data_IF_868370244380
#
_entry.id   IF_868370244380
#
_cell.length_a   1.000
_cell.length_b   1.000
_cell.length_c   1.000
_cell.angle_alpha   90.00
_cell.angle_beta   90.00
_cell.angle_gamma   90.00
#
_symmetry.space_group_name_H-M   'P 1'
#
loop_
_entity.id
_entity.type
_entity.pdbx_description
1 polymer ?
#
# COMPACT_ATOMS: atom_id res chain seq x y z
N UNK A 1 -47.98 31.86 18.05
CA UNK A 1 -47.28 31.19 16.60
C UNK A 1 -45.87 30.76 17.25
N UNK A 2 -45.44 29.52 17.54
CA UNK A 2 -44.49 29.12 17.80
C UNK A 2 -43.60 28.63 16.93
N UNK A 3 -42.32 29.14 17.15
CA UNK A 3 -41.50 29.01 15.43
C UNK A 3 -40.57 27.97 16.28
N UNK A 4 -41.09 26.99 15.42
CA UNK A 4 -39.87 25.54 15.52
C UNK A 4 -38.43 25.84 15.11
N UNK A 5 -37.63 25.96 15.88
CA UNK A 5 -36.21 26.39 14.97
C UNK A 5 -35.42 25.31 14.04
N UNK A 6 -35.34 25.78 12.95
CA UNK A 6 -34.67 24.91 11.76
C UNK A 6 -33.74 24.23 12.21
N UNK A 7 -33.91 22.92 12.03
CA UNK A 7 -32.23 21.64 12.57
C UNK A 7 -31.48 22.37 11.61
N UNK A 8 -30.05 22.56 11.72
CA UNK A 8 -29.26 22.64 10.75
C UNK A 8 -28.41 21.59 10.09
N UNK A 9 -28.81 21.60 8.69
CA UNK A 9 -28.37 20.32 8.32
C UNK A 9 -26.94 20.10 8.52
N UNK A 10 -26.67 18.76 9.39
CA UNK A 10 -25.33 18.57 9.72
C UNK A 10 -24.57 18.18 7.84
N UNK A 11 -24.12 19.07 7.52
CA UNK A 11 -22.99 18.27 6.70
C UNK A 11 -22.61 17.35 6.46
N UNK A 12 -22.78 16.23 6.00
CA UNK A 12 -21.99 14.76 6.37
C UNK A 12 -21.04 15.08 5.28
N UNK A 13 -19.80 14.96 6.21
CA UNK A 13 -18.14 15.17 5.92
C UNK A 13 -17.85 13.80 4.70
N UNK A 14 -17.95 13.51 3.71
CA UNK A 14 -17.47 12.69 3.02
C UNK A 14 -16.08 12.29 3.78
N UNK A 15 -16.14 11.27 4.43
CA UNK A 15 -15.07 10.62 4.87
C UNK A 15 -14.66 9.92 3.54
N UNK A 16 -13.28 9.59 3.38
CA UNK A 16 -12.28 9.24 2.20
C UNK A 16 -11.92 7.97 2.60
N UNK A 17 -11.60 6.88 1.88
CA UNK A 17 -11.00 5.51 2.50
C UNK A 17 -9.48 6.25 2.14
N UNK A 18 -8.59 5.53 2.88
CA UNK A 18 -7.03 6.03 3.06
C UNK A 18 -6.40 4.52 3.86
N UNK A 19 -4.98 4.54 3.69
CA UNK A 19 -4.65 3.26 3.95
C UNK A 19 -5.01 2.75 5.10
N UNK A 20 -5.24 1.77 5.76
CA UNK A 20 -5.87 1.17 6.75
C UNK A 20 -4.39 0.54 7.78
N UNK A 21 -3.72 0.20 7.25
CA UNK A 21 -2.12 0.12 7.65
C UNK A 21 -1.03 1.72 7.68
N UNK A 22 -0.09 1.56 8.62
CA UNK A 22 1.00 1.80 8.33
C UNK A 22 2.11 1.27 6.95
N UNK A 23 2.07 1.52 6.36
CA UNK A 23 2.96 0.82 5.14
C UNK A 23 4.71 1.56 5.07
N UNK A 24 5.70 1.09 4.54
CA UNK A 24 6.73 1.74 4.25
C UNK A 24 6.62 1.99 2.95
N UNK A 25 6.91 2.72 2.44
CA UNK A 25 6.82 3.49 0.88
C UNK A 25 6.19 3.97 0.30
N UNK A 26 5.14 4.23 1.56
CA UNK A 26 3.65 5.15 1.42
C UNK A 26 4.04 6.38 0.86
N UNK A 27 3.35 6.63 -1.16
CA UNK A 27 3.78 7.34 -1.39
C UNK A 27 2.78 9.12 -1.33
N UNK A 28 1.87 8.98 -0.04
CA UNK A 28 1.45 10.20 -0.15
C UNK A 28 2.19 11.84 0.29
N UNK A 29 3.50 11.91 0.05
CA UNK A 29 4.44 12.92 -0.17
C UNK A 29 3.89 13.29 -1.63
N UNK A 30 4.00 11.87 -2.99
CA UNK A 30 3.91 12.29 -4.08
C UNK A 30 3.55 12.34 -4.77
N UNK A 31 2.17 11.96 -4.04
CA UNK A 31 0.62 12.60 -4.58
C UNK A 31 0.52 13.38 -5.82
N UNK A 32 1.10 14.24 -5.35
CA UNK A 32 0.83 15.55 -6.05
C UNK A 32 1.52 15.71 -7.40
N UNK A 33 2.84 15.02 -7.51
CA UNK A 33 3.55 14.62 -8.88
C UNK A 33 3.19 13.69 -9.66
N UNK A 34 2.20 13.16 -8.86
CA UNK A 34 1.83 11.37 -9.56
C UNK A 34 0.86 12.13 -10.24
N UNK A 35 -0.32 13.05 -10.07
CA UNK A 35 -1.42 13.67 -10.03
C UNK A 35 -1.27 14.61 -11.37
N UNK A 36 -0.12 15.19 -11.62
CA UNK A 36 0.25 16.16 -12.58
C UNK A 36 0.78 15.28 -13.97
N UNK A 37 0.63 14.11 -13.54
CA UNK A 37 1.49 13.28 -15.03
C UNK A 37 0.47 11.87 -14.74
N UNK A 38 -0.81 12.01 -14.92
CA UNK A 38 -1.50 11.53 -15.03
C UNK A 38 -2.14 10.82 -16.39
N UNK A 39 -2.73 10.08 -16.48
CA UNK A 39 -2.86 9.80 -18.29
C UNK A 39 -4.30 10.66 -18.71
N UNK A 40 -4.84 10.90 -20.21
CA UNK A 40 -5.72 12.23 -19.95
C UNK A 40 -6.97 11.62 -19.94
N UNK A 41 -7.16 9.86 -20.67
CA UNK A 41 -7.79 8.84 -20.77
C UNK A 41 -8.81 9.00 -19.72
N UNK A 42 -7.99 9.20 -18.28
CA UNK A 42 -8.67 8.83 -16.72
C UNK A 42 -10.07 9.86 -16.85
N UNK A 43 -9.74 11.08 -16.94
CA UNK A 43 -10.73 12.16 -17.01
C UNK A 43 -11.90 12.35 -18.10
N UNK A 44 -11.65 11.33 -19.05
CA UNK A 44 -13.16 11.38 -20.29
C UNK A 44 -13.29 10.14 -20.35
N UNK A 45 -13.06 9.51 -19.46
CA UNK A 45 -13.72 7.82 -19.30
C UNK A 45 -13.24 6.69 -20.28
N UNK A 46 -11.83 7.23 -20.96
CA UNK A 46 -11.79 5.83 -22.10
C UNK A 46 -10.74 5.04 -21.29
N UNK A 47 -10.22 5.43 -19.87
CA UNK A 47 -9.67 4.36 -19.10
C UNK A 47 -10.72 4.31 -18.09
N UNK A 48 -11.29 2.82 -18.31
CA UNK A 48 -12.32 2.73 -17.07
C UNK A 48 -11.59 1.48 -16.23
N UNK A 49 -10.40 1.20 -16.19
CA UNK A 49 -9.64 0.12 -15.60
C UNK A 49 -8.41 0.70 -14.94
N UNK A 50 -8.33 0.38 -13.32
CA UNK A 50 -7.08 0.26 -12.72
C UNK A 50 -6.40 -0.78 -11.90
N UNK A 51 -5.13 -0.71 -12.44
CA UNK A 51 -4.24 -2.02 -11.60
C UNK A 51 -2.97 -1.74 -10.52
N UNK A 52 -2.50 -2.15 -9.75
CA UNK A 52 -1.80 -1.96 -8.91
C UNK A 52 -1.14 -2.89 -7.79
N UNK A 53 -0.05 -4.10 -8.89
CA UNK A 53 -0.01 -5.29 -8.29
C UNK A 53 1.16 -5.06 -7.30
N UNK A 54 1.25 -4.16 -6.81
CA UNK A 54 2.60 -3.74 -5.49
C UNK A 54 1.62 -2.70 -4.52
N UNK A 55 0.18 -3.10 -3.88
CA UNK A 55 -0.75 -2.53 -3.62
C UNK A 55 -0.17 -1.52 -2.20
N UNK A 56 0.74 -2.63 -1.36
CA UNK A 56 0.95 -1.73 0.13
C UNK A 56 0.20 -1.54 1.05
N UNK A 57 0.46 -0.13 0.99
CA UNK A 57 -1.27 0.18 1.90
C UNK A 57 -1.91 0.75 1.03
N UNK A 58 -1.91 1.04 0.04
CA UNK A 58 -2.96 1.49 -1.48
C UNK A 58 -3.25 3.38 -1.16
N UNK A 59 -2.30 3.58 -0.74
CA UNK A 59 -2.37 5.37 -0.77
C UNK A 59 -3.19 5.67 -2.42
N UNK A 60 -1.82 5.32 -2.95
CA UNK A 60 -2.11 5.79 -4.43
C UNK A 60 -4.04 5.09 -5.43
N UNK A 61 -4.41 3.80 -4.99
CA UNK A 61 -5.52 3.21 -5.22
C UNK A 61 -7.05 4.26 -4.32
N UNK A 62 -6.48 4.68 -3.03
CA UNK A 62 -7.28 5.12 -2.19
C UNK A 62 -7.38 6.71 -3.09
N UNK A 63 -6.51 7.57 -3.63
CA UNK A 63 -6.77 8.35 -3.49
C UNK A 63 -7.10 8.67 -5.31
N UNK A 64 -6.96 7.82 -5.95
CA UNK A 64 -7.38 7.64 -7.49
C UNK A 64 -9.50 7.61 -7.36
N UNK A 65 -9.46 6.44 -6.70
CA UNK A 65 -11.17 6.24 -6.25
C UNK A 65 -11.65 7.46 -5.65
N UNK A 66 -11.11 8.53 -4.60
CA UNK A 66 -12.04 9.80 -4.69
C UNK A 66 -11.90 10.83 -6.15
N UNK A 67 -11.23 10.42 -6.41
CA UNK A 67 -11.28 11.45 -8.06
C UNK A 67 -11.70 11.25 -9.39
N UNK A 68 -11.59 9.98 -9.40
CA UNK A 68 -12.24 9.06 -10.75
C UNK A 68 -13.11 8.05 -10.44
N UNK A 69 -13.95 7.45 -11.10
CA UNK A 69 -14.41 6.31 -11.39
C UNK A 69 -14.19 5.39 -12.14
N UNK A 70 -13.62 4.22 -12.09
CA UNK A 70 -13.46 2.88 -12.13
C UNK A 70 -14.62 2.16 -12.49
N UNK A 71 -14.69 1.54 -13.41
CA UNK A 71 -15.56 0.27 -13.09
C UNK A 71 -15.28 -1.57 -12.91
N UNK A 72 -13.86 -1.53 -13.04
CA UNK A 72 -12.89 -2.36 -12.05
C UNK A 72 -11.41 -2.23 -11.77
N UNK A 73 -11.27 -2.37 -10.57
CA UNK A 73 -9.88 -2.53 -10.51
C UNK A 73 -9.20 -3.83 -9.84
N UNK A 74 -7.95 -3.91 -10.28
CA UNK A 74 -7.25 -5.31 -9.57
C UNK A 74 -6.34 -4.51 -8.73
N UNK A 75 -5.98 -5.50 -8.01
CA UNK A 75 -4.85 -4.80 -6.69
C UNK A 75 -4.13 -6.06 -6.38
N UNK A 76 -2.69 -6.14 -5.57
CA UNK A 76 -2.00 -7.09 -5.59
C UNK A 76 -0.84 -6.84 -4.73
N UNK A 77 -0.39 -7.78 -4.50
CA UNK A 77 0.99 -8.10 -3.60
C UNK A 77 1.30 -9.04 -3.41
N UNK A 78 2.96 -9.54 -2.99
CA UNK A 78 3.73 -11.05 -2.28
C UNK A 78 3.62 -10.82 -1.15
N UNK A 79 2.89 -10.29 -0.21
CA UNK A 79 2.64 -10.37 1.15
C UNK A 79 1.27 -10.75 1.27
N UNK A 80 1.33 -12.26 1.81
CA UNK A 80 -0.21 -12.92 1.99
C UNK A 80 -0.89 -12.24 2.81
N UNK A 81 -0.06 -11.64 4.08
CA UNK A 81 -0.98 -11.15 5.36
C UNK A 81 -1.59 -9.88 4.74
N UNK A 82 -0.58 -9.36 3.92
CA UNK A 82 -1.67 -7.91 3.25
C UNK A 82 -2.46 -8.21 2.81
N UNK A 83 -2.78 -9.15 1.68
CA UNK A 83 -3.63 -9.43 0.91
C UNK A 83 -4.84 -10.26 1.95
N UNK A 84 -4.48 -10.71 2.40
CA UNK A 84 -5.78 -11.61 3.81
C UNK A 84 -6.22 -10.69 4.55
N UNK A 85 -5.45 -9.06 4.68
CA UNK A 85 -6.26 -8.04 5.59
C UNK A 85 -7.04 -7.41 4.29
N UNK A 86 -6.91 -7.06 2.97
CA UNK A 86 -8.06 -6.41 2.05
C UNK A 86 -9.16 -7.69 1.69
N UNK A 87 -8.80 -8.79 1.60
CA UNK A 87 -9.88 -9.67 1.60
C UNK A 87 -10.71 -9.99 2.57
N UNK A 88 -10.04 -9.69 4.15
CA UNK A 88 -11.29 -9.39 5.12
C UNK A 88 -12.06 -8.61 5.05
N UNK A 89 -11.30 -7.16 4.91
CA UNK A 89 -12.20 -5.93 4.58
C UNK A 89 -13.11 -5.88 3.72
N UNK A 90 -12.80 -6.56 2.08
CA UNK A 90 -13.81 -6.18 1.13
C UNK A 90 -14.99 -7.80 1.62
N UNK A 91 -14.93 -8.89 2.56
CA UNK A 91 -15.59 -9.67 2.41
C UNK A 91 -16.38 -9.92 3.50
N UNK A 92 -15.78 -9.71 4.84
CA UNK A 92 -16.29 -9.72 5.93
C UNK A 92 -16.18 -8.70 7.05
N UNK A 93 -16.24 -7.38 6.74
CA UNK A 93 -15.77 -6.25 7.60
C UNK A 93 -16.56 -6.20 8.98
N UNK A 94 -17.56 -6.77 8.86
CA UNK A 94 -17.97 -6.40 10.39
C UNK A 94 -17.34 -7.61 11.68
N UNK A 95 -16.93 -8.78 10.81
CA UNK A 95 -16.87 -9.71 11.74
C UNK A 95 -14.95 -9.22 12.31
N UNK A 96 -14.33 -8.48 10.89
CA UNK A 96 -12.91 -7.69 11.54
C UNK A 96 -13.29 -6.80 12.41
N UNK A 97 -14.39 -5.69 12.34
CA UNK A 97 -14.45 -4.56 13.29
C UNK A 97 -14.81 -5.55 14.88
N UNK A 98 -15.03 -6.49 14.39
CA UNK A 98 -15.77 -6.84 16.16
C UNK A 98 -14.19 -7.45 16.63
N UNK A 99 -13.65 -8.29 16.26
CA UNK A 99 -11.64 -8.88 16.40
C UNK A 99 -10.78 -7.45 16.61
N UNK A 100 -11.39 -6.71 16.39
CA UNK A 100 -10.84 -5.30 16.64
C UNK A 100 -11.18 -4.46 18.10
N UNK A 101 -12.37 -4.46 18.18
CA UNK A 101 -12.66 -4.03 18.99
C UNK A 101 -12.10 -4.35 20.42
N UNK A 102 -12.19 -6.09 20.38
CA UNK A 102 -11.76 -6.73 21.56
C UNK A 102 -10.50 -7.05 21.66
N UNK A 103 -9.57 -6.13 20.95
CA UNK A 103 -8.04 -6.55 20.75
C UNK A 103 -7.93 -5.14 21.52
N UNK A 104 -8.61 -4.00 20.89
CA UNK A 104 -8.49 -2.80 21.12
C UNK A 104 -8.63 -1.99 23.35
N UNK A 105 -10.58 -2.42 22.69
CA UNK A 105 -10.53 -2.32 24.48
C UNK A 105 -9.73 -3.62 25.34
N UNK A 106 -9.24 -4.54 25.11
CA UNK A 106 -8.01 -5.18 25.60
C UNK A 106 -6.85 -4.37 26.03
N UNK A 107 -6.26 -3.70 24.91
CA UNK A 107 -5.24 -3.10 25.26
C UNK A 107 -5.48 -1.80 26.25
N UNK A 108 -6.67 -0.80 25.54
CA UNK A 108 -6.26 0.44 26.83
C UNK A 108 -6.81 -0.14 28.17
N UNK A 109 -7.88 -1.73 28.19
CA UNK A 109 -8.04 -1.81 29.73
C UNK A 109 -6.93 -2.11 30.83
N UNK A 110 -5.64 -1.84 30.40
CA UNK A 110 -4.26 -2.04 30.83
C UNK A 110 -3.64 -0.79 30.97
N UNK A 111 -2.22 -0.77 32.12
CA UNK A 111 -1.26 0.02 32.35
C UNK A 111 -0.39 -0.22 31.46
N UNK A 112 0.74 0.95 31.83
CA UNK A 112 1.55 1.12 30.25
C UNK A 112 2.76 -0.25 30.14
N UNK A 113 2.79 -1.18 31.22
CA UNK A 113 3.87 -2.34 31.19
C UNK A 113 3.34 -3.41 30.54
N UNK A 114 1.94 -3.59 31.26
CA UNK A 114 0.68 -4.41 30.69
C UNK A 114 0.34 -5.01 29.66
N UNK A 115 0.47 -3.09 28.98
CA UNK A 115 0.57 -2.88 26.95
C UNK A 115 1.18 -3.69 26.34
N UNK A 116 1.96 -3.40 27.03
CA UNK A 116 3.81 -4.13 26.17
C UNK A 116 3.52 -5.88 26.09
N UNK A 117 3.10 -5.99 27.72
CA UNK A 117 3.34 -7.67 27.48
C UNK A 117 1.75 -8.34 26.71
N UNK A 118 0.84 -7.38 26.71
CA UNK A 118 -0.41 -7.60 25.66
C UNK A 118 -0.06 -7.50 24.33
N UNK A 119 0.74 -6.76 24.24
CA UNK A 119 1.25 -6.76 22.35
C UNK A 119 2.49 -7.85 22.28
N UNK A 120 3.32 -7.94 23.17
CA UNK A 120 3.95 -9.35 22.84
C UNK A 120 3.16 -10.66 22.66
N UNK A 121 2.15 -10.99 23.60
CA UNK A 121 0.65 -11.89 23.90
C UNK A 121 0.29 -12.07 21.83
N UNK A 122 0.08 -10.79 21.87
CA UNK A 122 -0.39 -10.96 20.37
C UNK A 122 0.21 -11.45 19.55
N UNK A 123 1.28 -10.75 19.71
CA UNK A 123 2.13 -10.99 18.60
C UNK A 123 2.87 -13.03 18.25
N UNK A 124 2.92 -13.14 19.83
CA UNK A 124 3.45 -14.95 19.66
C UNK A 124 1.96 -15.57 19.23
N UNK A 125 0.76 -15.38 19.61
CA UNK A 125 -0.16 -16.01 19.65
C UNK A 125 -0.43 -15.63 17.71
N UNK A 126 -0.15 -14.76 16.94
CA UNK A 126 0.21 -14.18 15.53
C UNK A 126 1.09 -15.43 14.47
N UNK A 127 2.33 -15.33 15.39
CA UNK A 127 3.56 -15.75 15.10
C UNK A 127 2.89 -17.90 15.15
N UNK A 128 2.54 -18.13 16.09
CA UNK A 128 2.18 -19.38 16.40
C UNK A 128 0.80 -19.95 15.03
N UNK A 129 0.03 -19.11 15.05
CA UNK A 129 -1.11 -19.99 14.00
C UNK A 129 -0.49 -19.35 12.50
N UNK A 130 0.89 -19.11 11.99
CA UNK A 130 1.21 -18.68 10.65
C UNK A 130 1.26 -20.54 10.37
N UNK A 131 1.71 -21.36 10.56
CA UNK A 131 2.00 -22.59 10.10
C UNK A 131 0.75 -23.02 8.90
N UNK A 132 -0.28 -22.91 9.87
CA UNK A 132 -1.67 -23.41 9.84
C UNK A 132 -2.86 -22.16 8.99
N UNK A 133 -1.95 -21.01 8.46
CA UNK A 133 -2.81 -20.20 7.55
C UNK A 133 -3.04 -20.62 6.19
N UNK A 134 -4.37 -21.26 5.57
CA UNK A 134 -3.95 -20.96 4.10
C UNK A 134 -4.64 -19.87 3.62
N UNK A 135 -3.55 -19.09 3.15
CA UNK A 135 -4.03 -17.80 2.46
C UNK A 135 -4.68 -18.15 0.75
N UNK A 136 -4.40 -19.37 -0.06
CA UNK A 136 -5.72 -19.42 -0.64
C UNK A 136 -7.17 -19.01 -0.94
N UNK A 137 -7.83 -20.04 0.50
CA UNK A 137 -8.93 -20.41 0.89
C UNK A 137 -9.11 -19.78 1.65
N UNK A 138 -10.56 -19.07 1.68
CA UNK A 138 -11.41 -17.99 2.58
C UNK A 138 -11.62 -19.32 4.05
N UNK A 139 -11.01 -18.45 5.41
CA UNK A 139 -11.42 -18.93 6.56
C UNK A 139 -12.10 -18.45 7.08
N UNK A 140 -12.82 -18.47 8.48
CA UNK A 140 -13.43 -17.89 9.42
C UNK A 140 -12.33 -17.27 10.15
N UNK A 141 -11.21 -18.09 10.32
CA UNK A 141 -10.58 -17.42 11.26
C UNK A 141 -9.61 -16.42 10.58
N UNK A 142 -9.24 -16.07 9.22
CA UNK A 142 -8.83 -14.95 8.76
C UNK A 142 -9.15 -13.37 9.32
N UNK A 143 -10.61 -13.44 9.95
CA UNK A 143 -11.04 -12.22 10.47
C UNK A 143 -10.39 -11.50 11.93
N UNK A 144 -9.96 -12.71 12.61
CA UNK A 144 -9.54 -12.91 13.71
C UNK A 144 -7.73 -12.53 13.16
N UNK A 145 -6.71 -13.21 12.57
CA UNK A 145 -5.45 -12.86 12.22
C UNK A 145 -5.66 -11.00 11.33
N UNK A 146 -6.28 -11.08 10.61
CA UNK A 146 -6.51 -9.87 9.69
C UNK A 146 -6.30 -8.32 11.00
N UNK A 147 -7.29 -8.38 12.41
CA UNK A 147 -7.88 -7.69 13.54
C UNK A 147 -6.02 -7.68 13.93
N UNK A 148 -5.43 -8.69 14.31
CA UNK A 148 -3.73 -8.78 14.44
C UNK A 148 -2.80 -8.57 14.00
N UNK A 149 -3.01 -8.39 12.57
CA UNK A 149 -2.05 -7.35 11.55
C UNK A 149 -2.06 -6.26 11.84
N UNK A 150 -3.44 -5.83 11.99
CA UNK A 150 -3.82 -4.06 11.96
C UNK A 150 -2.95 -3.79 13.17
N UNK A 151 -3.36 -4.62 14.95
CA UNK A 151 -3.55 -4.19 15.79
C UNK A 151 -1.81 -4.08 15.97
N UNK A 152 -1.55 -5.51 15.21
CA UNK A 152 0.48 -5.11 15.65
C UNK A 152 1.16 -4.08 14.83
N UNK A 153 0.91 -3.96 14.02
CA UNK A 153 1.23 -2.48 12.79
C UNK A 153 1.01 -1.61 13.33
N UNK A 154 -0.31 -1.06 14.42
CA UNK A 154 -0.41 0.04 14.65
C UNK A 154 -0.09 0.23 16.03
N UNK A 155 0.43 -0.53 16.98
CA UNK A 155 1.15 -0.79 18.16
C UNK A 155 2.79 -1.10 17.98
N UNK A 156 3.02 -1.53 16.99
CA UNK A 156 4.52 -1.54 16.96
C UNK A 156 5.44 -0.33 16.59
N UNK A 157 6.78 -0.42 16.56
CA UNK A 157 7.57 0.58 16.67
C UNK A 157 7.37 0.95 14.95
N UNK A 158 7.63 2.49 14.89
CA UNK A 158 7.11 2.94 13.66
C UNK A 158 6.07 2.20 12.88
N UNK A 159 4.84 1.52 13.02
CA UNK A 159 4.38 1.14 12.27
C UNK A 159 4.72 -0.29 11.02
N UNK A 160 6.20 -0.33 11.31
CA UNK A 160 6.57 -1.61 10.59
C UNK A 160 5.86 -2.74 9.93
N UNK A 161 5.91 -3.64 9.52
CA UNK A 161 5.52 -4.77 8.99
C UNK A 161 7.40 -5.50 8.68
N UNK A 162 7.55 -6.42 9.21
CA UNK A 162 9.00 -7.01 9.29
C UNK A 162 8.87 -8.67 9.60
N UNK A 163 9.37 -9.39 9.13
CA UNK A 163 9.55 -10.89 9.46
C UNK A 163 10.46 -11.20 9.37
N UNK A 164 11.20 -12.54 10.14
CA UNK A 164 12.09 -13.10 10.47
C UNK A 164 12.57 -14.15 9.00
N UNK A 165 13.87 -14.61 9.35
CA UNK A 165 14.06 -15.69 7.95
C UNK A 165 12.49 -16.94 8.18
N UNK A 166 12.18 -16.90 9.33
CA UNK A 166 11.04 -18.34 9.55
C UNK A 166 9.21 -17.44 9.06
N UNK A 167 9.24 -16.21 8.62
CA UNK A 167 8.37 -15.87 8.71
C UNK A 167 7.70 -15.02 9.45
N UNK A 168 8.04 -15.08 10.72
CA UNK A 168 7.80 -14.36 12.04
C UNK A 168 7.15 -13.08 11.74
N UNK A 169 6.64 -12.06 12.65
CA UNK A 169 6.65 -10.89 12.56
C UNK A 169 7.70 -11.06 14.12
N UNK A 170 7.91 -10.18 13.84
CA UNK A 170 9.45 -9.41 14.51
C UNK A 170 9.86 -7.76 15.15
N UNK A 171 8.79 -7.00 14.86
CA UNK A 171 8.63 -5.42 15.20
C UNK A 171 8.49 -5.54 17.11
N UNK A 172 9.27 -4.99 17.56
CA UNK A 172 9.22 -4.82 18.85
C UNK A 172 8.48 -3.86 18.85
N UNK A 173 7.44 -3.71 20.09
CA UNK A 173 6.40 -2.76 20.93
C UNK A 173 6.49 -1.28 20.63
N UNK A 174 6.13 -0.58 20.12
CA UNK A 174 6.09 1.10 19.77
C UNK A 174 6.11 2.04 20.89
N UNK A 175 5.36 1.49 22.03
CA UNK A 175 5.23 2.45 23.14
C UNK A 175 3.97 3.68 23.00
N UNK A 176 3.51 3.75 21.97
CA UNK A 176 2.23 4.98 21.72
C UNK A 176 1.14 4.81 22.97
N UNK A 177 1.07 6.01 23.22
CA UNK A 177 0.24 6.32 24.00
C UNK A 177 -1.32 6.24 23.86
N UNK A 178 -2.00 6.42 22.56
CA UNK A 178 -3.31 6.53 22.06
C UNK A 178 -3.15 6.01 20.76
N UNK A 179 -2.65 4.80 19.99
CA UNK A 179 -2.67 4.18 18.64
C UNK A 179 -4.15 4.26 18.47
N UNK A 180 -3.94 4.41 16.90
CA UNK A 180 -5.19 4.31 16.73
C UNK A 180 -5.82 2.84 16.02
N UNK A 181 -6.16 1.93 17.04
CA UNK A 181 -6.47 0.89 16.38
C UNK A 181 -6.98 0.40 15.14
N UNK A 182 -8.54 0.91 16.16
CA UNK A 182 -9.56 0.57 15.26
C UNK A 182 -10.02 1.71 14.76
N UNK A 183 -9.63 1.91 13.40
CA UNK A 183 -10.56 3.02 12.94
C UNK A 183 -11.67 2.50 11.96
N UNK A 184 -12.93 2.29 12.69
CA UNK A 184 -14.02 2.20 12.21
C UNK A 184 -14.79 2.45 10.99
N UNK A 185 -14.61 3.67 11.05
CA UNK A 185 -14.94 4.72 9.92
C UNK A 185 -14.20 4.49 8.16
N UNK A 186 -12.53 4.41 8.66
CA UNK A 186 -11.48 4.57 7.56
C UNK A 186 -11.94 2.96 7.04
N UNK A 187 -12.24 1.67 7.76
CA UNK A 187 -12.50 0.55 7.48
C UNK A 187 -13.47 -0.04 6.50
N UNK A 188 -14.65 1.51 7.05
CA UNK A 188 -15.78 0.57 6.38
C UNK A 188 -15.70 1.55 5.27
N UNK A 189 -15.12 2.33 4.59
CA UNK A 189 -14.92 3.49 3.51
C UNK A 189 -13.56 2.38 2.65
N UNK A 190 -12.87 1.92 3.23
CA UNK A 190 -12.13 0.83 2.54
C UNK A 190 -12.50 -0.32 1.93
N UNK A 191 -13.86 -1.11 2.55
CA UNK A 191 -15.06 -1.84 2.58
C UNK A 191 -15.76 -1.48 1.32
N UNK A 192 -16.23 -0.13 1.24
CA UNK A 192 -16.86 0.49 0.57
C UNK A 192 -16.51 0.15 -0.67
N UNK A 193 -15.12 0.65 -0.83
CA UNK A 193 -14.28 1.49 -2.28
C UNK A 193 -13.86 0.14 -2.66
N UNK A 194 -13.36 -1.20 -1.84
CA UNK A 194 -13.24 -2.61 -2.80
C UNK A 194 -14.63 -2.91 -3.14
N UNK A 195 -15.83 -2.86 -2.86
CA UNK A 195 -17.01 -3.76 -3.14
C UNK A 195 -17.41 -2.65 -4.48
N UNK A 196 -17.57 -1.54 -4.27
CA UNK A 196 -18.52 -0.51 -5.37
C UNK A 196 -17.06 -0.72 -6.61
N UNK A 197 -16.11 -0.94 -6.79
CA UNK A 197 -15.30 -1.23 -7.82
C UNK A 197 -14.70 -2.32 -8.07
N UNK A 198 -15.72 -3.38 -7.98
CA UNK A 198 -15.37 -5.14 -7.88
C UNK A 198 -14.19 -5.09 -7.77
N UNK A 199 -13.38 -4.65 -6.92
CA UNK A 199 -12.03 -4.76 -6.63
C UNK A 199 -11.47 -6.30 -6.82
N UNK A 200 -10.20 -7.15 -7.65
CA UNK A 200 -10.11 -8.25 -7.41
C UNK A 200 -8.67 -8.29 -6.86
N UNK A 201 -8.58 -8.81 -5.78
CA UNK A 201 -7.39 -9.19 -4.73
C UNK A 201 -6.51 -9.94 -5.24
N UNK A 202 -5.35 -9.98 -5.80
CA UNK A 202 -4.33 -10.95 -6.02
C UNK A 202 -3.08 -11.40 -4.95
N UNK A 203 -2.61 -12.13 -4.67
CA UNK A 203 -1.86 -12.57 -3.64
C UNK A 203 -0.57 -13.49 -4.65
N UNK A 204 0.84 -12.91 -4.56
CA UNK A 204 2.14 -12.96 -5.20
C UNK A 204 2.36 -12.66 -6.56
N UNK A 205 3.12 -13.12 -7.52
CA UNK A 205 3.81 -12.23 -8.47
C UNK A 205 2.94 -11.46 -8.96
N UNK A 206 3.90 -10.03 -9.30
CA UNK A 206 3.05 -8.52 -10.22
C UNK A 206 2.50 -9.02 -11.38
N UNK A 207 3.31 -10.17 -12.16
CA UNK A 207 2.74 -10.56 -13.55
C UNK A 207 1.31 -11.09 -13.25
N UNK A 208 0.92 -11.50 -11.99
CA UNK A 208 -0.21 -12.38 -12.13
C UNK A 208 -1.72 -11.29 -12.26
N UNK A 209 -1.44 -10.33 -12.81
CA UNK A 209 -2.45 -9.15 -12.92
C UNK A 209 -2.64 -8.87 -15.18
N UNK A 210 -1.71 -9.84 -15.43
CA UNK A 210 -1.70 -9.85 -16.72
C UNK A 210 -2.37 -9.78 -18.11
N UNK A 211 -4.05 -10.51 -17.36
CA UNK A 211 -4.88 -11.41 -17.65
C UNK A 211 -6.31 -10.32 -17.62
N UNK A 212 -6.17 -8.70 -16.84
CA UNK A 212 -6.76 -8.10 -16.80
C UNK A 212 -6.22 -6.49 -16.87
N UNK A 213 -5.13 -6.62 -18.14
CA UNK A 213 -4.52 -5.45 -18.80
C UNK A 213 -5.29 -4.91 -20.07
N UNK A 214 -5.53 -4.14 -20.34
CA UNK A 214 -5.88 -3.67 -21.93
C UNK A 214 -5.55 -2.48 -21.94
N UNK A 215 -6.27 -2.05 -22.89
CA UNK A 215 -6.11 -0.52 -23.84
C UNK A 215 -6.76 0.19 -23.08
N UNK A 216 -7.94 0.39 -22.05
CA UNK A 216 -8.80 0.95 -21.34
C UNK A 216 -8.24 0.64 -19.56
N UNK A 217 -6.84 0.13 -19.98
CA UNK A 217 -6.48 0.06 -18.22
C UNK A 217 -4.85 1.48 -18.10
N UNK A 218 -5.49 2.02 -16.60
CA UNK A 218 -4.22 2.72 -16.42
C UNK A 218 -3.45 1.09 -15.06
N UNK A 219 -2.48 1.10 -15.21
CA UNK A 219 -1.56 0.66 -14.78
C UNK A 219 -0.26 1.09 -13.87
N UNK A 220 -0.44 0.72 -12.27
CA UNK A 220 0.59 1.61 -11.69
C UNK A 220 1.35 0.39 -10.94
N UNK A 221 2.82 0.81 -11.13
CA UNK A 221 3.85 0.07 -10.29
C UNK A 221 4.99 0.83 -9.83
N UNK A 222 4.48 0.21 -8.46
CA UNK A 222 5.59 0.50 -6.85
C UNK A 222 6.32 -0.59 -6.41
N UNK A 223 7.21 -1.06 -7.02
CA UNK A 223 8.05 -1.89 -6.90
C UNK A 223 8.58 -1.93 -5.69
N UNK A 224 9.50 -2.82 -5.04
CA UNK A 224 10.29 -2.66 -3.75
C UNK A 224 11.40 -1.69 -4.27
N UNK A 225 12.00 -0.80 -4.08
CA UNK A 225 13.37 -0.11 -4.56
C UNK A 225 14.34 -0.76 -4.45
N UNK A 226 15.03 -0.39 -5.77
CA UNK A 226 16.32 -0.84 -5.78
C UNK A 226 17.23 -0.73 -4.45
N UNK A 227 17.85 -1.60 -3.57
CA UNK A 227 18.96 -0.89 -2.91
C UNK A 227 20.45 0.29 -3.18
N UNK A 228 20.16 0.85 -2.60
CA UNK A 228 20.72 2.13 -2.82
C UNK A 228 22.39 1.78 -2.35
N UNK A 229 22.77 0.59 -1.48
CA UNK A 229 23.86 -0.18 -1.02
C UNK A 229 23.48 -1.44 -0.58
N UNK A 230 24.83 -2.14 -0.47
CA UNK A 230 25.00 -3.40 -0.73
C UNK A 230 24.43 -3.87 1.48
N UNK A 231 24.86 -2.79 2.17
CA UNK A 231 23.97 -3.09 3.52
C UNK A 231 22.63 -2.70 3.76
N UNK A 232 22.20 -1.45 2.66
CA UNK A 232 20.55 -1.31 3.01
C UNK A 232 19.35 -2.48 2.60
N UNK A 233 20.15 -3.24 2.53
CA UNK A 233 19.31 -5.10 2.30
C UNK A 233 18.33 -5.42 3.06
N UNK A 234 18.04 -5.09 4.37
CA UNK A 234 17.61 -5.06 5.90
C UNK A 234 16.32 -4.84 5.79
N UNK A 235 15.61 -4.40 5.05
CA UNK A 235 14.66 -3.57 4.69
C UNK A 235 13.55 -4.22 4.44
N UNK A 236 14.06 -5.68 3.36
CA UNK A 236 13.41 -6.37 2.66
C UNK A 236 11.71 -7.21 3.29
N UNK A 237 10.43 -6.22 2.51
CA UNK A 237 9.16 -6.72 2.76
C UNK A 237 8.95 -8.08 2.45
N UNK A 238 9.97 -8.92 1.59
CA UNK A 238 9.59 -10.23 1.37
C UNK A 238 11.03 -10.99 1.66
N UNK A 239 11.00 -12.05 1.86
CA UNK A 239 11.78 -13.21 1.98
C UNK A 239 13.27 -12.97 1.07
N UNK A 240 12.72 -12.73 0.04
CA UNK A 240 13.42 -12.69 -0.76
C UNK A 240 14.26 -11.65 -1.86
N UNK A 241 13.89 -10.46 -1.03
CA UNK A 241 13.87 -8.86 -1.64
C UNK A 241 13.06 -8.74 -3.19
N UNK A 242 13.67 -7.96 -4.00
CA UNK A 242 13.14 -6.98 -4.81
C UNK A 242 14.84 -6.93 -6.00
N UNK A 243 15.30 -7.83 -6.92
CA UNK A 243 16.49 -7.50 -6.91
C UNK A 243 17.04 -7.15 -8.40
N UNK A 244 17.54 -6.47 -8.97
CA UNK A 244 18.38 -6.48 -10.27
C UNK A 244 17.35 -7.20 -11.66
N UNK A 245 17.72 -8.30 -11.12
CA UNK A 245 16.91 -9.90 -12.18
C UNK A 245 15.10 -9.27 -11.96
N UNK A 246 14.79 -8.84 -10.54
CA UNK A 246 13.27 -8.89 -10.87
C UNK A 246 12.78 -6.86 -11.41
N UNK A 247 13.78 -6.08 -11.18
CA UNK A 247 13.37 -4.73 -12.16
C UNK A 247 13.73 -5.08 -13.43
N UNK A 248 14.92 -5.64 -13.92
CA UNK A 248 14.41 -6.26 -15.43
C UNK A 248 13.65 -7.03 -15.92
N UNK A 249 13.07 -8.06 -15.05
CA UNK A 249 11.34 -8.89 -15.45
C UNK A 249 10.45 -7.73 -15.40
N UNK A 250 10.41 -6.64 -14.47
CA UNK A 250 9.36 -6.03 -14.46
C UNK A 250 9.52 -4.81 -15.90
N UNK A 251 10.58 -4.60 -16.20
CA UNK A 251 10.65 -3.87 -17.59
C UNK A 251 9.82 -4.43 -18.63
N UNK A 252 10.64 -5.44 -18.67
CA UNK A 252 9.66 -6.51 -19.69
C UNK A 252 8.64 -6.47 -19.84
N UNK A 253 8.37 -6.95 -18.58
CA UNK A 253 6.53 -6.79 -18.64
C UNK A 253 5.60 -5.34 -18.68
N UNK A 254 6.78 -4.38 -18.09
CA UNK A 254 5.73 -3.01 -18.94
C UNK A 254 5.86 -3.29 -20.40
N UNK A 255 6.92 -3.49 -21.17
CA UNK A 255 6.92 -3.24 -22.67
C UNK A 255 6.06 -4.20 -22.95
N UNK A 256 5.39 -5.32 -22.14
CA UNK A 256 4.77 -6.19 -22.72
C UNK A 256 2.95 -5.81 -22.65
N UNK A 257 2.84 -4.85 -21.36
CA UNK A 257 1.51 -4.15 -21.05
C UNK A 257 1.65 -2.98 -22.31
N UNK A 258 2.81 -2.09 -22.00
CA UNK A 258 2.40 -1.02 -23.28
C UNK A 258 2.11 -1.99 -24.58
N UNK A 259 2.86 -2.93 -25.33
CA UNK A 259 2.60 -3.33 -26.26
C UNK A 259 0.53 -3.79 -26.34
N UNK A 260 -0.25 -3.98 -25.30
CA UNK A 260 -1.64 -4.06 -24.94
C UNK A 260 -2.28 -2.88 -25.19
N UNK A 261 -1.47 -1.67 -25.12
CA UNK A 261 -2.07 -0.43 -25.47
C UNK A 261 -2.57 0.45 -23.96
N UNK A 262 -2.07 -0.54 -22.91
CA UNK A 262 -2.19 0.20 -21.43
C UNK A 262 -1.51 1.33 -21.30
N UNK A 263 -1.88 1.92 -20.53
CA UNK A 263 -1.37 3.70 -19.95
C UNK A 263 -0.84 2.93 -18.58
N UNK A 264 0.59 3.40 -18.60
CA UNK A 264 1.54 2.69 -17.44
C UNK A 264 2.10 3.88 -16.76
N UNK A 265 2.27 4.06 -15.30
CA UNK A 265 3.32 4.93 -14.02
C UNK A 265 3.69 4.04 -13.81
N UNK A 266 5.23 3.95 -13.56
CA UNK A 266 6.18 3.54 -12.46
C UNK A 266 7.07 4.12 -11.74
N UNK A 267 7.52 4.10 -10.41
CA UNK A 267 7.76 4.75 -9.24
C UNK A 267 8.91 4.20 -8.99
N UNK A 268 9.68 4.84 -8.86
CA UNK A 268 11.50 3.84 -8.31
C UNK A 268 12.03 4.85 -7.55
N UNK A 269 13.56 4.67 -6.68
CA UNK A 269 14.33 5.69 -6.30
C UNK A 269 15.69 5.57 -7.25
N UNK A 270 16.06 7.13 -7.76
CA UNK A 270 16.67 7.54 -8.56
C UNK A 270 17.90 6.72 -8.13
N UNK A 271 19.25 5.85 -8.54
CA UNK A 271 20.34 4.81 -8.22
C UNK A 271 20.98 6.71 -8.10
N UNK A 272 21.05 7.40 -9.43
CA UNK A 272 21.69 8.56 -9.33
C UNK A 272 21.95 9.71 -7.81
N UNK A 273 20.90 9.56 -7.08
CA UNK A 273 21.27 9.49 -5.82
C UNK A 273 22.28 9.23 -5.03
N UNK A 274 23.34 8.29 -5.25
CA UNK A 274 24.40 7.79 -4.59
C UNK A 274 25.56 7.24 -5.56
N UNK A 275 25.36 7.38 -7.16
CA UNK A 275 26.47 7.28 -8.02
C UNK A 275 25.69 8.01 -8.90
N UNK A 276 26.10 9.13 -9.29
CA UNK A 276 26.02 10.16 -10.82
C UNK A 276 25.50 9.19 -12.00
N UNK A 277 26.88 8.52 -12.06
CA UNK A 277 26.62 7.57 -13.44
C UNK A 277 26.16 6.26 -13.31
N UNK A 278 25.54 5.64 -12.73
CA UNK A 278 24.30 4.84 -12.14
C UNK A 278 23.01 5.15 -13.55
N UNK A 279 23.42 4.48 -14.76
CA UNK A 279 22.07 4.36 -15.56
C UNK A 279 20.80 3.54 -15.81
N UNK A 280 21.34 2.56 -14.98
CA UNK A 280 20.60 1.17 -14.51
C UNK A 280 18.95 1.80 -15.18
N UNK A 281 18.20 2.31 -14.61
CA UNK A 281 16.67 2.64 -15.08
C UNK A 281 16.62 3.42 -16.23
N UNK A 282 17.87 4.44 -16.74
CA UNK A 282 17.55 5.05 -17.98
C UNK A 282 17.85 4.12 -19.18
N UNK A 283 18.38 3.33 -18.98
CA UNK A 283 19.17 2.01 -20.16
C UNK A 283 18.00 0.91 -20.12
N UNK A 284 17.29 0.57 -18.83
CA UNK A 284 16.19 -0.50 -18.91
C UNK A 284 14.87 0.29 -19.23
N UNK A 285 14.66 1.26 -18.72
CA UNK A 285 13.30 1.86 -19.92
C UNK A 285 13.78 2.61 -20.75
N UNK A 286 14.76 2.41 -21.72
CA UNK A 286 15.08 3.55 -22.77
C UNK A 286 14.07 3.46 -23.88
N UNK A 287 13.24 4.79 -24.13
CA UNK A 287 12.19 5.33 -25.36
C UNK A 287 10.87 5.43 -24.50
N UNK A 288 11.23 5.27 -23.20
CA UNK A 288 10.16 5.75 -22.42
C UNK A 288 10.37 7.19 -21.88
N UNK A 289 9.17 7.98 -21.09
CA UNK A 289 9.10 9.26 -20.54
C UNK A 289 10.06 8.99 -19.44
N UNK A 290 10.84 9.41 -18.50
CA UNK A 290 11.81 9.35 -17.87
C UNK A 290 11.65 10.65 -17.19
N UNK A 291 11.24 10.91 -15.74
CA UNK A 291 10.83 12.23 -15.37
C UNK A 291 11.64 12.06 -13.01
N UNK A 292 12.47 12.95 -13.18
CA UNK A 292 13.14 12.78 -11.82
C UNK A 292 12.39 14.31 -11.21
N UNK A 293 11.60 13.63 -9.65
CA UNK A 293 10.60 14.18 -9.34
C UNK A 293 11.52 14.44 -8.05
N UNK A 294 11.53 15.85 -6.80
CA UNK A 294 11.97 15.92 -5.61
C UNK A 294 11.44 15.23 -4.58
N UNK A 295 11.87 14.08 -3.49
CA UNK A 295 11.12 14.03 -2.73
C UNK A 295 11.87 13.86 -1.00
N UNK A 296 10.93 14.34 -0.64
CA UNK A 296 11.32 14.58 1.00
C UNK A 296 11.75 13.28 1.44
N UNK A 297 13.35 13.18 2.73
CA UNK A 297 13.16 11.59 2.97
C UNK A 297 12.89 12.47 4.38
N UNK A 298 11.63 11.36 5.64
CA UNK A 298 11.27 11.65 6.43
C UNK A 298 12.01 10.75 7.50
N UNK A 299 12.48 9.95 6.71
CA UNK A 299 13.65 9.12 8.56
C UNK A 299 14.92 9.27 7.88
N UNK A 300 15.50 9.59 8.54
CA UNK A 300 17.56 9.17 8.12
C UNK A 300 17.98 9.49 9.90
N UNK A 301 18.42 8.72 10.10
CA UNK A 301 19.28 8.47 11.34
C UNK A 301 20.15 9.52 11.45
N UNK A 302 20.59 10.23 10.46
CA UNK A 302 22.06 10.70 10.31
C UNK A 302 21.33 12.05 10.20
N UNK A 303 21.35 13.24 10.79
CA UNK A 303 20.85 14.27 10.39
C UNK A 303 21.30 15.52 9.42
N UNK A 304 23.02 15.02 8.92
CA UNK A 304 23.88 15.84 8.09
C UNK A 304 23.32 15.64 6.30
N UNK A 305 22.73 14.47 6.45
CA UNK A 305 22.89 13.88 4.99
C UNK A 305 20.84 14.10 4.67
N UNK A 306 20.12 14.86 5.46
CA UNK A 306 18.84 15.51 4.70
C UNK A 306 18.67 16.38 3.82
N UNK A 307 19.18 15.72 2.14
CA UNK A 307 18.95 16.55 1.36
C UNK A 307 17.60 15.64 0.28
N UNK A 308 16.93 16.40 -0.78
CA UNK A 308 16.29 15.72 -1.32
C UNK A 308 17.06 14.84 -2.18
N UNK A 309 15.90 13.71 -2.24
CA UNK A 309 16.35 12.82 -3.04
C UNK A 309 15.56 12.61 -4.27
N UNK A 310 15.83 12.23 -5.40
CA UNK A 310 14.65 11.91 -6.52
C UNK A 310 14.28 10.69 -6.51
N UNK A 311 13.32 11.01 -6.78
CA UNK A 311 12.47 9.87 -7.37
C UNK A 311 12.30 9.66 -8.72
N UNK A 312 12.58 8.48 -9.55
CA UNK A 312 12.17 8.16 -11.15
C UNK A 312 10.14 8.22 -11.05
N UNK A 313 9.63 8.88 -11.97
CA UNK A 313 7.95 8.40 -12.54
C UNK A 313 8.52 8.30 -14.00
N UNK A 314 8.21 6.67 -14.32
CA UNK A 314 8.44 6.03 -15.90
C UNK A 314 6.80 6.20 -16.11
N UNK A 315 6.99 6.54 -17.90
CA UNK A 315 5.72 5.96 -17.97
C UNK A 315 5.59 6.18 -19.74
N UNK A 316 4.86 5.43 -20.20
CA UNK A 316 4.45 4.89 -21.61
C UNK A 316 3.94 6.21 -22.20
N UNK A 317 3.37 7.11 -22.03
CA UNK A 317 2.69 8.18 -22.42
C UNK A 317 3.49 9.70 -21.96
N UNK A 318 3.31 10.65 -23.06
CA UNK A 318 3.73 12.13 -22.56
C UNK A 318 2.84 12.62 -21.45
N UNK A 319 4.13 12.95 -20.30
CA UNK A 319 3.50 13.87 -19.08
C UNK A 319 2.98 15.19 -19.43
N UNK A 320 2.50 15.95 -19.73
CA UNK A 320 2.35 17.19 -20.04
C UNK A 320 2.50 18.15 -18.62
N UNK A 321 3.53 19.21 -18.17
CA UNK A 321 3.37 19.96 -17.41
C UNK A 321 2.03 21.00 -17.43
N UNK A 322 1.34 20.49 -17.30
CA UNK A 322 0.00 21.52 -16.45
C UNK A 322 0.40 22.60 -15.36
#
# INVERSE_FOLDING_TARGET
MVVLPIMADRKKTVSYAKPFLKWAGGKAQLLDEFCRRLPEGLGNGEITRYVEPFIGGGAFFFYLNQKFSFEQCSIGDANEELILAYRVIKRSVKKLINELEILESGYFSKVDKEKELFYYEVRDSFNRELPGIDFQNYSPVWAARAAKIIFLNRTCYNGLFRVNRRGEFNVPFGGYTNPDILNEGNILEVARVLKNTKTRIMSGDFTRCRNYIDDQTFVYFDPPYRPLNHTSSFTSYSKNGFSDRDQKRLADFFKELDAKGAKIMLSNSDPRNQDFLDTFFDDLFSGYTIERVPARRIINSNGARRGNIDELIITNYPTGTR
#
